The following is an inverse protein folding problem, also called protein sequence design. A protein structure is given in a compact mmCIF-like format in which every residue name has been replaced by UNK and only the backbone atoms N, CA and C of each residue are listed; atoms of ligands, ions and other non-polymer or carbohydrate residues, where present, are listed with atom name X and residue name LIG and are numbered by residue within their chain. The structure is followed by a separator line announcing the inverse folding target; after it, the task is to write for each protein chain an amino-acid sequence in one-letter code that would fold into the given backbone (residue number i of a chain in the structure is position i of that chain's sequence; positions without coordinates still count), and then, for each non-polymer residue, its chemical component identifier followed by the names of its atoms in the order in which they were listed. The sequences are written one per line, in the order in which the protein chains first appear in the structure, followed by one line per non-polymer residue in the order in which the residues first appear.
data_IF_463013369728
#
_entry.id   IF_463013369728
#
_cell.length_a   1.000
_cell.length_b   1.000
_cell.length_c   1.000
_cell.angle_alpha   90.00
_cell.angle_beta   90.00
_cell.angle_gamma   90.00
#
_symmetry.space_group_name_H-M   'P 1'
#
loop_
_entity.id
_entity.type
_entity.pdbx_description
1 polymer ?
#
# COMPACT_ATOMS: atom_id res chain seq x y z
N UNK A 1 -1.03 -6.73 26.51
CA UNK A 1 -1.57 -7.24 25.41
C UNK A 1 -1.59 -7.20 24.83
N UNK A 2 -0.51 -6.30 23.30
CA UNK A 2 -0.89 -5.77 22.05
C UNK A 2 -1.58 -7.23 21.06
N UNK A 3 -2.63 -6.19 21.06
CA UNK A 3 -3.48 -6.88 20.10
C UNK A 3 -3.06 -5.99 18.61
N UNK A 4 -1.96 -6.49 17.88
CA UNK A 4 -1.94 -6.28 16.71
C UNK A 4 -2.52 -7.01 15.92
N UNK A 5 -3.42 -6.51 14.78
CA UNK A 5 -3.87 -7.07 13.85
C UNK A 5 -4.33 -5.63 13.07
N UNK A 6 -3.44 -5.10 12.18
CA UNK A 6 -3.65 -3.70 11.06
C UNK A 6 -4.07 -4.19 10.05
N UNK A 7 -5.29 -4.48 9.91
CA UNK A 7 -6.47 -5.08 8.78
C UNK A 7 -7.20 -3.06 8.76
N UNK A 8 -6.72 -2.39 8.44
CA UNK A 8 -7.27 -1.03 8.37
C UNK A 8 -8.86 -1.50 7.67
N UNK A 9 -9.78 -0.67 8.74
CA UNK A 9 -11.05 -1.04 8.16
C UNK A 9 -11.20 -0.03 7.34
N UNK A 10 -12.36 -0.01 6.32
CA UNK A 10 -13.03 1.16 5.36
C UNK A 10 -13.17 2.19 6.23
N UNK A 11 -13.58 3.41 5.27
CA UNK A 11 -13.54 4.69 6.64
C UNK A 11 -12.19 4.98 7.34
N UNK A 12 -11.12 4.35 7.32
CA UNK A 12 -9.97 4.69 8.38
C UNK A 12 -9.17 5.58 7.21
N UNK A 13 -8.93 7.08 7.48
CA UNK A 13 -8.20 8.10 6.99
C UNK A 13 -6.50 7.63 7.28
N UNK A 14 -5.57 7.64 6.28
CA UNK A 14 -4.18 7.78 6.64
C UNK A 14 -3.66 9.14 6.25
N UNK A 15 -2.80 9.76 6.59
CA UNK A 15 -2.57 11.14 6.93
C UNK A 15 -3.11 12.11 6.62
N UNK A 16 -4.73 12.14 7.01
CA UNK A 16 -5.47 13.31 6.96
C UNK A 16 -5.85 12.80 5.05
N UNK A 17 -5.51 12.43 4.26
CA UNK A 17 -5.70 11.95 3.05
C UNK A 17 -6.16 10.80 2.30
N UNK A 18 -5.72 9.94 2.51
CA UNK A 18 -6.51 8.26 2.18
C UNK A 18 -6.65 7.84 2.89
N UNK A 19 -8.21 7.48 2.35
CA UNK A 19 -9.62 7.06 3.09
C UNK A 19 -9.76 5.56 2.26
N UNK A 20 -9.66 4.70 3.22
CA UNK A 20 -9.56 3.16 3.05
C UNK A 20 -11.04 2.93 2.07
N UNK A 21 -10.92 2.28 1.23
CA UNK A 21 -12.00 1.35 0.77
C UNK A 21 -12.36 -0.25 1.23
N UNK A 22 -11.07 -0.77 0.83
CA UNK A 22 -11.02 -2.01 0.89
C UNK A 22 -9.95 -2.82 0.54
N UNK A 23 -9.93 -3.99 1.26
CA UNK A 23 -8.62 -4.90 0.52
C UNK A 23 -8.24 -5.15 -0.39
N UNK A 24 -7.37 -4.60 -1.04
CA UNK A 24 -6.87 -5.65 -2.54
C UNK A 24 -5.69 -6.89 -2.41
N UNK A 25 -5.26 -7.29 -1.38
CA UNK A 25 -4.75 -8.25 -1.13
C UNK A 25 -3.57 -8.28 0.26
N UNK A 26 -2.93 -9.16 0.26
CA UNK A 26 -1.80 -9.12 0.93
C UNK A 26 -0.33 -9.84 0.35
N UNK A 27 0.74 -9.12 0.74
CA UNK A 27 1.93 -9.54 0.55
C UNK A 27 2.45 -10.35 1.92
N UNK A 28 3.17 -10.89 1.59
CA UNK A 28 4.62 -10.73 2.56
C UNK A 28 4.96 -10.53 3.63
N UNK A 29 5.18 -8.89 3.15
CA UNK A 29 5.66 -7.37 4.12
C UNK A 29 4.34 -6.52 4.50
N UNK A 30 3.67 -6.84 3.73
CA UNK A 30 2.81 -5.58 3.71
C UNK A 30 0.98 -5.90 3.44
N UNK A 31 -0.22 -4.92 3.88
CA UNK A 31 -1.45 -5.58 3.16
C UNK A 31 -1.24 -4.19 1.96
N UNK A 32 -2.39 -4.27 0.81
CA UNK A 32 -2.54 -3.23 -0.42
C UNK A 32 -3.96 -3.36 -0.20
N UNK A 33 -4.39 -2.06 -0.04
CA UNK A 33 -5.73 -1.50 0.11
C UNK A 33 -5.98 -0.98 -0.92
N UNK A 34 -7.07 -0.27 -1.72
CA UNK A 34 -7.90 0.67 -2.84
C UNK A 34 -8.59 1.50 -1.50
N UNK A 35 -7.81 2.93 -2.05
CA UNK A 35 -8.23 4.12 -0.96
C UNK A 35 -8.08 5.29 -1.78
N UNK A 36 -9.74 5.93 -1.50
CA UNK A 36 -9.37 7.19 -2.58
C UNK A 36 -8.78 8.45 -1.88
N UNK A 37 -8.00 9.27 -2.52
CA UNK A 37 -7.24 10.25 -2.20
C UNK A 37 -8.16 11.85 -2.17
N UNK A 38 -8.48 11.71 -1.11
CA UNK A 38 -9.48 12.63 -0.90
C UNK A 38 -8.98 14.19 -1.24
N UNK A 39 -7.78 14.65 -1.46
CA UNK A 39 -7.78 15.74 -2.08
C UNK A 39 -7.81 15.90 -3.84
N UNK A 40 -7.27 14.64 -4.43
CA UNK A 40 -7.45 14.42 -5.87
C UNK A 40 -8.29 14.17 -6.08
N UNK A 41 -9.62 13.50 -5.06
CA UNK A 41 -10.60 12.43 -5.83
C UNK A 41 -10.59 11.21 -6.43
N UNK A 42 -9.28 10.81 -6.66
CA UNK A 42 -8.63 9.40 -7.30
C UNK A 42 -8.76 8.07 -6.32
N UNK A 43 -8.75 7.01 -7.21
CA UNK A 43 -8.66 5.97 -6.65
C UNK A 43 -6.76 5.53 -6.27
N UNK A 44 -6.15 5.36 -5.06
CA UNK A 44 -5.07 4.71 -4.81
C UNK A 44 -4.81 3.50 -4.42
N UNK A 45 -3.61 2.94 -4.91
CA UNK A 45 -3.20 1.69 -4.11
C UNK A 45 -1.98 1.89 -3.00
N UNK A 46 -3.23 1.91 -1.57
CA UNK A 46 -2.31 1.91 -0.52
C UNK A 46 -1.29 0.71 -0.37
N UNK A 47 -0.01 0.10 -0.09
CA UNK A 47 0.70 -0.43 0.38
C UNK A 47 1.43 -0.16 1.82
N UNK A 48 0.58 -0.72 2.44
CA UNK A 48 0.70 -0.41 3.97
C UNK A 48 1.65 -1.73 5.33
N UNK A 49 2.90 -1.69 5.54
CA UNK A 49 3.51 -2.31 6.10
C UNK A 49 3.16 -2.51 7.48
N UNK A 50 2.89 -4.23 7.35
CA UNK A 50 2.25 -4.93 8.56
C UNK A 50 2.56 -4.64 9.81
N UNK A 51 1.97 -4.40 10.75
CA UNK A 51 2.21 -4.06 12.37
C UNK A 51 3.04 -5.29 12.82
N UNK A 52 3.09 -6.47 12.37
CA UNK A 52 4.39 -7.41 12.91
C UNK A 52 5.50 -7.11 12.60
N UNK A 53 5.71 -6.25 11.40
CA UNK A 53 7.65 -5.77 10.96
C UNK A 53 7.83 -4.65 11.26
N UNK A 54 6.74 -3.54 11.86
CA UNK A 54 7.04 -2.05 11.54
C UNK A 54 8.16 -1.54 12.65
N UNK A 55 8.39 -2.69 13.82
CA UNK A 55 9.81 -2.79 14.46
C UNK A 55 11.32 -3.26 14.24
N UNK A 56 10.77 -4.10 13.30
CA UNK A 56 12.10 -4.49 12.57
C UNK A 56 12.79 -3.83 11.44
N UNK A 57 14.30 -3.37 11.72
CA UNK A 57 14.84 -2.33 10.74
C UNK A 57 15.05 -2.78 9.72
N UNK A 58 15.24 -4.49 9.71
CA UNK A 58 15.57 -4.75 8.29
C UNK A 58 14.23 -4.27 7.14
N UNK A 59 13.18 -4.89 7.90
CA UNK A 59 11.62 -4.82 6.76
C UNK A 59 11.73 -3.49 6.77
N UNK A 60 12.23 -2.64 7.78
CA UNK A 60 11.85 -1.39 7.62
C UNK A 60 12.55 -0.67 6.19
N UNK A 61 13.99 -1.33 6.68
CA UNK A 61 14.88 -0.82 5.26
C UNK A 61 14.85 -1.15 4.03
N UNK A 62 14.27 -2.46 3.93
CA UNK A 62 13.88 -3.05 2.47
C UNK A 62 12.46 -2.81 1.87
N UNK A 63 11.62 -1.82 2.63
CA UNK A 63 10.36 -1.52 2.47
C UNK A 63 11.06 0.08 2.04
N UNK A 64 11.07 0.75 2.69
CA UNK A 64 11.92 2.32 2.49
C UNK A 64 12.80 1.93 1.13
N UNK A 65 13.78 0.83 0.97
CA UNK A 65 14.45 0.60 -0.41
C UNK A 65 13.09 0.51 -1.29
N UNK A 66 12.43 -0.02 -1.33
CA UNK A 66 11.20 -0.79 -2.29
C UNK A 66 10.47 0.85 -2.86
N UNK A 67 10.29 1.45 -1.91
CA UNK A 67 9.54 3.01 -2.47
C UNK A 67 10.10 3.60 -3.48
N UNK A 68 11.72 3.80 -2.75
CA UNK A 68 12.90 4.73 -3.84
C UNK A 68 13.12 4.62 -4.81
N UNK A 69 13.23 2.90 -5.00
CA UNK A 69 13.71 2.60 -6.40
C UNK A 69 12.27 2.80 -7.10
N UNK A 70 11.14 2.79 -6.50
CA UNK A 70 10.09 2.43 -7.85
C UNK A 70 9.53 3.85 -7.92
N UNK A 71 9.72 4.68 -6.78
CA UNK A 71 9.71 6.40 -7.09
C UNK A 71 10.37 7.15 -8.40
N UNK A 72 11.01 6.50 -8.74
CA UNK A 72 12.14 6.58 -9.60
C UNK A 72 12.39 6.07 -11.14
N UNK A 73 11.32 5.13 -11.24
CA UNK A 73 10.54 4.52 -12.60
C UNK A 73 9.44 5.52 -12.84
N UNK A 74 9.76 5.88 -14.09
CA UNK A 74 8.78 6.73 -15.01
C UNK A 74 8.67 5.99 -16.38
N UNK A 75 7.52 4.74 -16.37
CA UNK A 75 6.95 3.99 -17.68
C UNK A 75 5.69 3.73 -17.57
N UNK A 76 5.05 3.61 -18.81
CA UNK A 76 3.23 3.26 -19.16
C UNK A 76 3.22 1.33 -18.54
N UNK A 77 4.27 0.48 -18.45
CA UNK A 77 3.78 -0.42 -17.98
C UNK A 77 4.80 -1.01 -16.60
N UNK A 78 4.79 0.03 -15.79
CA UNK A 78 5.10 0.27 -14.39
C UNK A 78 4.22 0.84 -13.06
N UNK A 79 3.63 0.07 -12.31
CA UNK A 79 3.06 0.76 -11.50
C UNK A 79 3.89 2.33 -10.89
N UNK A 80 3.15 3.27 -10.78
CA UNK A 80 4.10 4.58 -10.67
C UNK A 80 3.63 4.39 -9.34
N UNK A 81 5.02 5.46 -8.33
CA UNK A 81 4.53 5.32 -6.42
C UNK A 81 4.51 6.98 -6.88
N UNK A 82 3.37 7.59 -5.87
CA UNK A 82 2.48 9.10 -6.52
C UNK A 82 3.17 9.46 -4.85
N UNK A 83 3.39 9.02 -3.64
CA UNK A 83 3.59 9.58 -2.45
C UNK A 83 4.21 8.29 -1.61
N UNK A 84 4.65 8.19 -0.79
CA UNK A 84 5.34 7.38 0.66
C UNK A 84 4.64 8.34 1.93
N UNK A 85 4.69 7.61 3.11
CA UNK A 85 4.53 8.37 4.20
C UNK A 85 4.44 7.20 5.46
N UNK A 86 4.53 7.80 6.20
CA UNK A 86 4.43 7.35 7.44
C UNK A 86 3.45 7.99 8.73
N UNK A 87 2.19 7.61 9.30
CA UNK A 87 1.33 8.00 10.25
C UNK A 87 1.16 7.24 11.34
N UNK A 88 1.59 8.04 12.50
CA UNK A 88 2.06 7.42 13.96
C UNK A 88 2.89 5.96 13.63
N UNK A 89 2.71 5.39 13.62
CA UNK A 89 3.46 3.77 13.19
C UNK A 89 3.53 3.17 11.61
N UNK A 90 2.14 3.76 11.28
CA UNK A 90 1.83 2.73 9.68
C UNK A 90 2.78 3.39 9.18
N UNK A 91 3.59 2.92 8.27
CA UNK A 91 4.45 3.16 7.02
C UNK A 91 3.68 2.58 6.08
N UNK A 92 3.34 3.52 4.78
CA UNK A 92 2.46 3.30 3.53
C UNK A 92 3.43 4.39 2.54
N UNK A 93 3.33 3.06 1.06
CA UNK A 93 3.44 3.59 -0.25
C UNK A 93 2.04 4.23 -0.93
N UNK A 94 1.95 5.30 -1.56
CA UNK A 94 0.99 5.56 -2.24
C UNK A 94 1.29 5.00 -3.95
N UNK A 95 0.51 4.48 -4.04
CA UNK A 95 0.50 4.17 -5.79
C UNK A 95 -0.27 4.41 -6.46
N UNK A 96 -0.32 4.33 -7.90
CA UNK A 96 -1.38 4.74 -8.74
C UNK A 96 -2.46 3.36 -8.79
N UNK A 97 -3.57 3.18 -8.83
CA UNK A 97 -4.59 2.26 -8.82
C UNK A 97 -4.76 2.06 -10.71
N UNK A 98 -4.38 0.03 -10.70
CA UNK A 98 -4.71 0.13 -12.19
C UNK A 98 -5.86 -0.95 -11.45
N UNK A 99 -6.67 -0.80 -12.53
CA UNK A 99 -8.24 -1.35 -12.32
C UNK A 99 -7.85 -2.73 -13.43
N UNK A 100 -8.27 -4.22 -13.00
CA UNK A 100 -8.15 -5.11 -13.59
C UNK A 100 -7.66 -5.99 -12.88
N UNK A 101 -7.08 -7.45 -12.84
CA UNK A 101 -6.94 -8.39 -12.34
C UNK A 101 -5.58 -8.89 -12.89
N UNK A 102 -4.92 -9.36 -11.68
CA UNK A 102 -3.51 -10.02 -12.14
C UNK A 102 -3.16 -11.04 -12.74
N UNK A 103 -2.22 -11.10 -13.53
CA UNK A 103 -1.56 -12.00 -14.13
C UNK A 103 -1.90 -13.23 -13.47
N UNK A 104 -1.39 -12.99 -12.04
CA UNK A 104 -2.34 -14.45 -11.34
C UNK A 104 -3.51 -15.26 -11.15
N UNK A 105 -3.84 -14.16 -11.68
CA UNK A 105 -5.73 -14.57 -11.63
C UNK A 105 -5.90 -14.99 -12.65
N UNK A 106 -5.36 -14.23 -13.82
CA UNK A 106 -6.05 -14.81 -15.29
C UNK A 106 -5.10 -15.96 -15.85
N UNK A 107 -3.49 -16.36 -15.33
CA UNK A 107 -3.71 -18.18 -15.57
C UNK A 107 -4.41 -18.87 -14.75
N UNK A 108 -5.02 -18.50 -13.44
CA UNK A 108 -5.72 -19.75 -12.40
C UNK A 108 -7.10 -19.78 -13.29
N UNK A 109 -7.46 -19.25 -14.51
CA UNK A 109 -9.31 -18.94 -14.58
C UNK A 109 -8.87 -19.61 -16.24
N UNK A 110 -7.78 -20.01 -16.29
CA UNK A 110 -7.20 -21.12 -17.82
C UNK A 110 -7.36 -22.71 -16.89
#
# INVERSE_FOLDING_TARGET
MKVNKQNLASGTVLGGRYSIIRTLGQGGMAHVYMAEDLQNRSYVALKVMRAELSDDPEFIRRFATEARAAASLDHPNIVAVLDYGQDEDIRYIVQEYVEGKTLKDLIREQ
#
